data_IF_887553720737
#
_entry.id   IF_887553720737
#
_cell.length_a   1.000
_cell.length_b   1.000
_cell.length_c   1.000
_cell.angle_alpha   90.00
_cell.angle_beta   90.00
_cell.angle_gamma   90.00
#
_symmetry.space_group_name_H-M   'P 1'
#
loop_
_entity.id
_entity.type
_entity.pdbx_description
1 polymer ?
#
# COMPACT_ATOMS: atom_id res chain seq x y z
N UNK A 1 -10.15 33.84 7.66
CA UNK A 1 -9.47 33.15 6.77
C UNK A 1 -8.11 32.44 6.79
N UNK A 2 -8.18 31.36 7.23
CA UNK A 2 -6.78 30.98 7.16
C UNK A 2 -5.82 30.00 6.10
N UNK A 3 -5.52 30.57 5.24
CA UNK A 3 -4.79 30.17 4.18
C UNK A 3 -3.53 29.87 4.60
N UNK A 4 -3.11 28.37 4.79
CA UNK A 4 -2.13 28.06 5.25
C UNK A 4 -1.72 26.62 4.63
N UNK A 5 -2.48 25.85 4.23
CA UNK A 5 -2.07 25.07 2.93
C UNK A 5 -3.07 25.28 1.71
N UNK A 6 -2.48 25.48 1.23
CA UNK A 6 -3.68 25.35 -0.98
C UNK A 6 -3.73 23.84 -0.77
N UNK A 7 -4.19 23.11 -0.31
CA UNK A 7 -3.91 21.71 -0.40
C UNK A 7 -5.15 21.21 -0.07
N UNK A 8 -5.88 19.80 -1.18
CA UNK A 8 -6.62 19.22 -0.91
C UNK A 8 -6.83 18.26 -0.05
N UNK A 9 -8.00 18.31 1.13
CA UNK A 9 -8.29 17.14 1.69
C UNK A 9 -8.83 16.42 1.41
N UNK A 10 -8.15 14.70 1.51
CA UNK A 10 -8.37 14.02 1.00
C UNK A 10 -8.56 12.60 1.92
N UNK A 11 -9.69 12.06 2.53
CA UNK A 11 -9.59 10.64 3.59
C UNK A 11 -8.79 10.67 4.48
N UNK A 12 -8.14 12.01 5.33
CA UNK A 12 -7.18 12.08 6.26
C UNK A 12 -5.94 12.41 5.91
N UNK A 13 -5.70 12.78 4.43
CA UNK A 13 -4.33 12.74 3.68
C UNK A 13 -4.80 14.14 3.00
N UNK A 14 -3.29 14.56 2.51
CA UNK A 14 -3.15 15.99 1.53
C UNK A 14 -3.23 15.70 0.31
N UNK A 15 -3.49 15.92 -0.95
CA UNK A 15 -3.80 15.44 -2.35
C UNK A 15 -1.83 15.69 -2.63
N UNK A 16 -1.52 16.95 -2.44
CA UNK A 16 -0.25 16.89 -2.84
C UNK A 16 1.08 15.93 -2.12
N UNK A 17 0.89 15.50 -1.55
CA UNK A 17 1.36 14.65 -0.39
C UNK A 17 0.88 13.03 -0.45
N UNK A 18 -0.25 12.49 -1.35
CA UNK A 18 -1.14 11.32 -0.87
C UNK A 18 -0.11 10.18 -1.46
N UNK A 19 0.57 9.87 -2.83
CA UNK A 19 1.32 8.72 -2.58
C UNK A 19 2.09 8.67 -1.75
N UNK A 20 3.07 9.64 -1.35
CA UNK A 20 3.64 9.47 -0.42
C UNK A 20 2.91 9.17 1.59
N UNK A 21 1.81 9.42 1.71
CA UNK A 21 0.78 9.23 2.68
C UNK A 21 0.23 8.09 2.99
N UNK A 22 -0.02 7.67 1.83
CA UNK A 22 -0.47 6.12 1.81
C UNK A 22 0.95 5.19 1.50
N UNK A 23 2.28 5.43 2.48
CA UNK A 23 2.78 4.47 2.72
C UNK A 23 2.95 4.34 4.20
N UNK A 24 1.51 4.90 4.95
CA UNK A 24 1.44 4.69 6.60
C UNK A 24 1.34 3.26 7.07
N UNK A 25 1.85 2.97 8.37
CA UNK A 25 1.17 1.97 8.83
C UNK A 25 1.04 1.89 10.41
N UNK A 26 0.35 0.96 10.70
CA UNK A 26 0.06 0.50 12.17
C UNK A 26 0.93 0.35 12.89
N UNK A 27 0.86 0.60 14.62
CA UNK A 27 1.91 -0.01 15.12
C UNK A 27 1.60 -0.87 16.05
N UNK A 28 2.36 -2.37 15.91
CA UNK A 28 1.39 -3.09 16.49
C UNK A 28 1.50 -3.66 18.11
N UNK A 29 2.14 -2.56 18.31
CA UNK A 29 2.38 -3.33 19.97
C UNK A 29 1.42 -2.85 20.53
N UNK A 30 -0.05 -1.90 20.51
CA UNK A 30 -1.14 -2.09 21.38
C UNK A 30 -2.02 -1.19 20.46
N UNK A 31 -3.51 -1.86 20.83
CA UNK A 31 -4.40 -0.61 20.68
C UNK A 31 -5.57 -0.75 19.06
N UNK A 32 -4.62 -1.60 18.34
CA UNK A 32 -5.30 -1.85 16.87
C UNK A 32 -6.37 -3.10 16.99
N UNK A 33 -7.39 -2.49 16.15
CA UNK A 33 -8.51 -3.34 16.14
C UNK A 33 -8.91 -3.37 14.48
N UNK A 34 -10.03 -4.62 14.22
CA UNK A 34 -10.44 -4.61 12.78
C UNK A 34 -11.83 -3.20 13.66
N UNK A 35 -12.63 -2.37 12.25
CA UNK A 35 -13.38 -1.67 12.56
C UNK A 35 -15.05 -2.53 12.29
N UNK A 36 -15.90 -2.58 13.52
CA UNK A 36 -16.91 -3.40 12.93
C UNK A 36 -17.75 -2.59 11.91
N UNK A 37 -17.57 -1.42 11.62
CA UNK A 37 -18.24 -0.74 10.45
C UNK A 37 -17.45 0.39 9.68
N UNK A 38 -18.14 0.49 8.56
CA UNK A 38 -16.95 1.36 7.41
C UNK A 38 -16.44 2.66 7.87
N UNK A 39 -15.47 3.32 7.78
CA UNK A 39 -14.99 4.38 8.07
C UNK A 39 -14.74 5.37 7.03
N UNK A 40 -13.31 4.30 6.29
CA UNK A 40 -13.21 5.36 5.19
C UNK A 40 -12.62 3.68 4.43
N UNK A 41 -12.24 4.45 2.94
CA UNK A 41 -11.40 3.85 1.98
C UNK A 41 -10.27 2.95 2.38
N UNK A 42 -10.00 1.97 1.92
CA UNK A 42 -8.67 0.59 2.62
C UNK A 42 -7.45 1.99 2.74
N UNK A 43 -7.24 2.50 1.46
CA UNK A 43 -5.81 3.18 1.19
C UNK A 43 -5.76 4.35 2.38
N UNK A 44 -7.05 4.76 2.75
CA UNK A 44 -7.29 6.08 4.16
C UNK A 44 -6.42 5.33 5.11
N UNK A 45 -5.52 5.86 6.04
CA UNK A 45 -5.48 5.64 7.36
C UNK A 45 -6.61 6.11 8.20
N UNK A 46 -7.79 6.79 8.08
CA UNK A 46 -8.74 7.05 8.62
C UNK A 46 -9.93 5.79 8.88
N UNK A 47 -9.68 4.40 8.10
CA UNK A 47 -10.32 3.43 7.71
C UNK A 47 -9.72 2.41 8.99
N UNK A 48 -8.81 2.87 9.69
CA UNK A 48 -7.77 1.72 10.46
C UNK A 48 -8.22 2.43 12.07
N UNK A 49 -8.13 1.66 12.83
CA UNK A 49 -8.16 1.24 14.91
C UNK A 49 -6.83 1.40 14.96
N UNK A 50 -5.88 2.10 15.50
CA UNK A 50 -4.46 2.03 16.18
C UNK A 50 -3.74 2.98 16.39
N UNK A 51 -2.66 3.12 17.13
CA UNK A 51 -1.70 4.34 16.34
C UNK A 51 -1.01 4.35 15.10
N UNK A 52 -1.33 5.36 14.30
CA UNK A 52 -1.19 5.61 12.77
C UNK A 52 0.45 5.92 12.96
N UNK A 53 1.58 5.44 12.49
CA UNK A 53 2.75 5.82 11.79
C UNK A 53 2.60 6.34 10.86
N UNK A 54 2.73 7.70 10.15
CA UNK A 54 3.03 8.17 8.96
C UNK A 54 4.14 7.71 8.00
N UNK A 55 4.13 8.07 6.73
CA UNK A 55 5.12 7.86 5.97
C UNK A 55 6.15 8.28 6.57
N UNK A 56 7.30 7.98 5.91
CA UNK A 56 8.79 8.50 6.47
C UNK A 56 9.12 9.93 5.79
N UNK A 57 8.51 11.01 6.10
CA UNK A 57 9.18 12.13 4.84
C UNK A 57 10.44 12.27 5.20
N UNK A 58 11.04 12.45 6.17
CA UNK A 58 12.17 12.75 6.20
C UNK A 58 13.34 12.86 5.45
N UNK A 59 12.93 11.32 4.77
CA UNK A 59 13.75 10.27 4.07
C UNK A 59 13.47 10.59 2.34
N UNK A 60 14.64 12.08 1.42
CA UNK A 60 14.04 11.67 0.38
C UNK A 60 14.02 10.55 -0.06
N UNK A 61 13.41 10.41 -1.56
CA UNK A 61 13.36 9.23 -2.81
C UNK A 61 12.07 9.26 -3.86
N UNK A 62 12.25 8.45 -3.96
CA UNK A 62 11.92 8.11 -5.51
C UNK A 62 10.06 7.65 -5.16
N UNK A 63 8.85 8.19 -5.57
CA UNK A 63 7.96 7.57 -5.91
C UNK A 63 7.90 6.74 -7.13
N UNK A 64 7.35 5.93 -6.94
CA UNK A 64 7.02 4.40 -8.11
C UNK A 64 5.84 4.66 -8.49
N UNK A 65 5.03 4.87 -7.79
CA UNK A 65 3.55 4.74 -7.64
C UNK A 65 2.50 6.59 -7.93
N UNK A 66 1.46 6.68 -8.70
CA UNK A 66 1.11 7.46 -8.72
C UNK A 66 -0.74 7.99 -8.88
N UNK A 67 -1.30 9.31 -8.12
CA UNK A 67 -2.96 8.69 -8.04
C UNK A 67 -2.95 9.27 -8.95
N UNK A 68 -3.87 9.06 -10.03
CA UNK A 68 -4.20 9.85 -11.40
C UNK A 68 -5.71 9.97 -11.31
N UNK A 69 -6.79 9.28 -10.32
CA UNK A 69 -7.72 9.98 -10.22
C UNK A 69 -8.86 9.24 -8.84
N UNK A 70 -9.08 10.29 -8.23
CA UNK A 70 -9.93 10.33 -6.63
C UNK A 70 -11.22 10.24 -7.09
N UNK A 71 -12.27 9.33 -6.04
CA UNK A 71 -13.58 9.92 -5.96
C UNK A 71 -13.79 9.63 -4.58
N UNK A 72 -14.50 10.56 -3.59
CA UNK A 72 -14.67 10.25 -2.60
C UNK A 72 -16.33 10.82 -1.84
N UNK A 73 -17.24 9.72 -1.60
CA UNK A 73 -18.85 10.13 -0.86
C UNK A 73 -18.74 10.36 0.37
N UNK A 74 -18.96 11.83 0.03
CA UNK A 74 -19.30 12.37 1.64
C UNK A 74 -20.76 11.60 2.67
N UNK A 75 -21.26 11.91 3.55
CA UNK A 75 -22.35 11.69 4.66
C UNK A 75 -22.67 12.78 4.49
N UNK A 76 -22.20 13.96 4.61
CA UNK A 76 -22.98 15.39 4.43
C UNK A 76 -22.07 16.20 3.62
N UNK A 77 -22.48 17.30 3.39
CA UNK A 77 -21.75 18.26 2.69
C UNK A 77 -20.60 18.77 2.58
N UNK A 78 -19.85 18.37 4.19
CA UNK A 78 -18.73 18.80 5.10
C UNK A 78 -17.66 17.84 4.46
N UNK A 79 -16.89 18.63 3.46
CA UNK A 79 -15.73 17.56 2.51
C UNK A 79 -14.29 17.20 3.53
N UNK A 80 -14.81 17.44 4.94
CA UNK A 80 -13.71 17.13 5.88
C UNK A 80 -14.47 16.28 7.20
N UNK A 81 -15.94 15.69 6.59
CA UNK A 81 -16.57 15.06 7.59
C UNK A 81 -16.71 13.32 7.07
N UNK A 82 -17.47 12.84 7.92
CA UNK A 82 -17.42 11.38 7.14
C UNK A 82 -17.13 10.90 5.93
N UNK A 83 -16.49 9.47 5.76
CA UNK A 83 -17.05 8.79 4.05
C UNK A 83 -18.26 7.92 4.23
N UNK A 84 -18.84 7.97 2.96
CA UNK A 84 -19.42 6.76 2.65
C UNK A 84 -19.29 5.63 1.73
N UNK A 85 -18.15 6.09 1.25
CA UNK A 85 -17.55 5.54 0.44
C UNK A 85 -16.52 6.27 -0.32
N UNK A 86 -15.84 5.49 -1.56
CA UNK A 86 -14.57 5.95 -1.84
C UNK A 86 -13.77 5.07 -2.70
N UNK A 87 -12.87 5.56 -3.94
CA UNK A 87 -11.86 4.92 -4.34
C UNK A 87 -10.73 5.73 -5.19
N UNK A 88 -9.68 5.32 -5.52
CA UNK A 88 -8.68 5.84 -6.20
C UNK A 88 -7.88 5.23 -7.30
N UNK A 89 -7.70 5.51 -8.41
CA UNK A 89 -7.17 4.83 -9.76
C UNK A 89 -5.38 5.35 -9.19
N UNK A 90 -4.58 3.92 -8.87
CA UNK A 90 -3.42 4.30 -8.34
C UNK A 90 -2.66 3.49 -9.61
N UNK A 91 -1.41 4.11 -10.72
CA UNK A 91 -0.65 3.53 -11.32
C UNK A 91 0.51 3.04 -10.46
N UNK A 92 1.65 2.19 -10.93
CA UNK A 92 2.62 1.87 -10.86
C UNK A 92 2.74 0.22 -10.78
N UNK A 93 3.92 -0.47 -10.58
CA UNK A 93 4.03 -1.40 -10.82
C UNK A 93 3.68 -2.82 -9.96
N UNK A 94 2.34 -3.41 -10.47
CA UNK A 94 1.85 -4.50 -9.82
C UNK A 94 2.74 -5.60 -10.02
N UNK A 95 2.86 -6.59 -8.40
CA UNK A 95 3.33 -7.88 -8.95
C UNK A 95 2.43 -8.92 -7.94
N UNK A 96 2.29 -10.33 -8.20
CA UNK A 96 1.90 -11.13 -7.43
C UNK A 96 2.55 -11.53 -6.41
N UNK A 97 1.81 -11.56 -5.45
CA UNK A 97 2.17 -11.75 -3.80
C UNK A 97 1.86 -13.13 -3.02
N UNK A 98 2.79 -13.70 -2.38
CA UNK A 98 2.56 -14.80 -1.67
C UNK A 98 2.94 -14.70 -0.25
N UNK A 99 2.81 -14.80 1.15
CA UNK A 99 3.18 -14.54 1.79
C UNK A 99 2.88 -15.75 2.78
N UNK A 100 4.44 -16.19 3.31
CA UNK A 100 4.70 -17.90 3.74
C UNK A 100 4.73 -17.17 4.86
N UNK A 101 4.60 -18.26 6.66
CA UNK A 101 4.47 -17.82 8.01
C UNK A 101 4.69 -19.39 8.32
N UNK A 102 5.69 -19.37 8.71
CA UNK A 102 6.38 -20.20 9.75
C UNK A 102 6.37 -19.36 11.08
N UNK A 103 7.37 -18.57 11.02
CA UNK A 103 7.38 -17.84 12.20
C UNK A 103 7.56 -16.73 11.72
N UNK A 104 7.72 -15.72 11.29
CA UNK A 104 7.56 -14.51 10.73
C UNK A 104 6.80 -14.40 9.11
N UNK A 105 6.52 -13.43 8.54
CA UNK A 105 5.81 -13.55 7.03
C UNK A 105 7.39 -13.29 6.36
N UNK A 106 7.28 -14.06 5.15
CA UNK A 106 8.33 -13.85 4.27
C UNK A 106 7.61 -13.27 2.89
N UNK A 107 7.72 -12.52 2.49
CA UNK A 107 7.05 -12.18 0.55
C UNK A 107 7.66 -13.05 -0.78
N UNK A 108 6.97 -13.31 -0.87
CA UNK A 108 7.25 -14.04 -2.22
C UNK A 108 6.70 -13.52 -3.41
N UNK A 109 7.44 -12.73 -4.18
CA UNK A 109 7.38 -11.95 -5.56
C UNK A 109 7.29 -12.43 -6.60
N UNK A 110 6.04 -13.06 -7.70
CA UNK A 110 6.33 -13.74 -8.37
C UNK A 110 6.73 -15.05 -8.12
N UNK A 111 6.55 -15.66 -7.13
CA UNK A 111 7.28 -16.75 -6.85
C UNK A 111 8.53 -17.11 -6.69
N UNK A 112 9.18 -15.45 -6.44
CA UNK A 112 10.74 -15.49 -5.91
C UNK A 112 11.08 -15.01 -4.58
N UNK A 113 10.97 -15.37 -3.17
CA UNK A 113 11.61 -15.21 -2.09
C UNK A 113 12.01 -13.84 -1.96
N UNK A 114 12.04 -12.74 -1.14
CA UNK A 114 12.30 -11.46 -1.34
C UNK A 114 13.29 -11.95 -0.30
N UNK A 115 14.56 -11.67 -0.93
CA UNK A 115 16.24 -11.39 0.17
C UNK A 115 16.39 -9.44 0.79
N UNK A 116 16.44 -9.56 1.86
CA UNK A 116 17.03 -8.50 2.50
C UNK A 116 18.44 -8.48 1.95
N UNK A 117 19.04 -6.97 1.31
CA UNK A 117 20.77 -6.80 1.19
C UNK A 117 21.44 -6.65 2.42
N UNK A 118 20.74 -6.45 4.07
CA UNK A 118 22.12 -6.15 4.84
C UNK A 118 21.62 -7.65 5.51
N UNK A 119 22.81 -7.78 6.89
CA UNK A 119 23.25 -8.90 7.58
C UNK A 119 22.14 -8.90 8.86
N UNK A 120 22.05 -7.45 9.03
CA UNK A 120 21.15 -7.24 9.81
C UNK A 120 19.72 -7.60 10.26
N UNK A 121 18.93 -7.69 8.70
CA UNK A 121 17.71 -7.73 8.70
C UNK A 121 17.21 -8.77 7.90
N UNK A 122 16.79 -9.91 7.95
CA UNK A 122 16.86 -11.02 7.40
C UNK A 122 16.06 -11.51 6.20
N UNK A 123 14.88 -10.14 6.29
CA UNK A 123 13.70 -10.14 5.38
C UNK A 123 12.84 -8.59 5.55
N UNK A 124 11.87 -7.90 4.17
CA UNK A 124 11.24 -7.17 4.85
C UNK A 124 10.62 -7.71 5.90
N UNK A 125 9.98 -5.91 6.61
CA UNK A 125 9.16 -5.81 7.53
C UNK A 125 7.97 -5.65 6.99
N UNK A 126 6.61 -6.55 7.41
CA UNK A 126 5.59 -6.67 6.99
C UNK A 126 4.67 -6.25 8.17
N UNK A 127 3.81 -5.10 7.91
CA UNK A 127 2.69 -4.04 8.76
C UNK A 127 1.72 -4.29 8.31
N UNK A 128 0.52 -5.16 8.77
CA UNK A 128 -0.88 -5.43 8.19
C UNK A 128 -1.71 -3.92 8.69
N UNK A 129 -2.87 -3.61 8.16
CA UNK A 129 -3.75 -2.43 8.29
C UNK A 129 -4.84 -2.89 9.61
N UNK A 130 -4.75 -4.60 9.59
CA UNK A 130 -5.70 -4.86 11.18
C UNK A 130 -4.99 -5.68 11.89
N UNK A 131 -5.30 -6.18 12.97
CA UNK A 131 -4.70 -7.17 13.46
C UNK A 131 -4.67 -8.47 13.04
N UNK A 132 -3.20 -9.21 13.31
CA UNK A 132 -2.67 -10.38 12.84
C UNK A 132 -3.20 -11.57 13.38
N UNK A 133 -3.78 -11.71 14.38
CA UNK A 133 -4.75 -12.88 15.05
C UNK A 133 -6.58 -12.87 14.38
N UNK A 134 -6.29 -12.08 13.55
CA UNK A 134 -7.69 -11.93 12.74
C UNK A 134 -7.60 -12.33 11.43
N UNK A 135 -6.18 -12.60 10.78
CA UNK A 135 -6.04 -12.69 9.23
C UNK A 135 -6.19 -14.09 9.11
N UNK A 136 -6.67 -14.75 8.48
CA UNK A 136 -7.09 -16.19 7.71
C UNK A 136 -5.37 -16.60 7.28
N UNK A 137 -4.58 -17.33 7.67
CA UNK A 137 -3.04 -17.95 7.69
C UNK A 137 -3.55 -19.26 7.02
N UNK A 138 -4.44 -19.98 5.95
CA UNK A 138 -4.16 -20.38 4.76
C UNK A 138 -4.00 -19.35 3.67
N UNK A 139 -3.13 -20.24 2.83
CA UNK A 139 -2.83 -19.50 1.26
C UNK A 139 -3.76 -18.64 0.76
N UNK A 140 -3.42 -17.03 0.99
CA UNK A 140 -4.62 -16.53 0.27
C UNK A 140 -4.40 -15.67 -1.04
N UNK A 141 -5.19 -16.87 -1.80
CA UNK A 141 -5.20 -16.46 -3.04
C UNK A 141 -5.57 -15.11 -3.26
N UNK A 142 -4.85 -14.47 -4.20
CA UNK A 142 -5.12 -13.33 -4.39
C UNK A 142 -4.34 -11.67 -3.98
N UNK A 143 -3.37 -12.25 -3.56
CA UNK A 143 -2.23 -11.00 -3.08
C UNK A 143 -1.33 -10.54 -3.97
N UNK A 144 -1.45 -9.10 -3.84
CA UNK A 144 -0.61 -8.43 -4.77
C UNK A 144 0.16 -7.46 -4.31
N UNK A 145 0.95 -6.84 -4.53
CA UNK A 145 1.83 -5.62 -4.16
C UNK A 145 2.68 -4.87 -5.36
N UNK A 146 2.73 -3.52 -4.46
CA UNK A 146 3.12 -2.19 -5.96
C UNK A 146 4.02 -1.48 -4.53
N UNK A 147 5.17 -1.35 -5.42
CA UNK A 147 6.36 -0.99 -4.64
C UNK A 147 5.66 0.69 -5.01
N UNK A 148 5.37 1.25 -3.88
CA UNK A 148 5.27 2.62 -3.69
C UNK A 148 6.21 3.73 -3.43
N UNK A 149 7.57 3.71 -2.71
CA UNK A 149 8.86 4.29 -3.00
C UNK A 149 9.97 3.51 -2.72
N UNK A 150 11.33 4.27 -2.87
CA UNK A 150 12.42 4.00 -3.14
C UNK A 150 13.22 5.26 -2.46
N UNK A 151 13.62 5.09 -1.45
CA UNK A 151 14.64 5.97 -0.58
C UNK A 151 16.07 6.20 -0.94
N UNK A 152 16.53 7.15 -1.57
CA UNK A 152 17.54 7.81 -2.16
C UNK A 152 18.80 8.52 -1.11
N UNK A 153 18.41 8.98 -0.06
CA UNK A 153 19.21 9.34 1.07
C UNK A 153 19.64 8.82 1.78
N UNK A 154 18.92 9.18 3.27
CA UNK A 154 19.27 8.54 4.54
C UNK A 154 18.43 7.35 4.58
N UNK A 155 19.06 6.26 5.29
CA UNK A 155 18.94 4.98 4.76
C UNK A 155 18.72 4.53 3.35
N UNK A 156 19.51 4.96 2.02
CA UNK A 156 19.50 4.07 0.64
C UNK A 156 19.18 3.00 0.30
N UNK A 157 17.97 2.84 -0.14
CA UNK A 157 17.88 1.62 -0.89
C UNK A 157 17.08 1.21 0.23
N UNK A 158 16.69 1.81 0.89
CA UNK A 158 14.62 1.01 2.02
C UNK A 158 14.08 1.42 0.79
N UNK A 159 13.02 0.43 0.84
CA UNK A 159 11.88 0.31 0.33
C UNK A 159 10.69 0.35 0.55
N UNK A 160 9.50 0.79 0.41
CA UNK A 160 8.00 0.73 0.65
C UNK A 160 7.12 0.03 0.07
N UNK A 161 6.80 -1.03 0.10
CA UNK A 161 5.56 -1.87 -0.73
C UNK A 161 4.47 -1.83 -0.35
N UNK A 162 3.55 -1.90 -0.96
CA UNK A 162 1.91 -1.54 -0.73
C UNK A 162 1.73 -3.03 -0.49
N UNK A 163 0.64 -3.56 0.25
CA UNK A 163 0.39 -5.05 -0.12
C UNK A 163 -1.51 -4.63 0.03
N UNK A 164 -1.52 -5.54 -1.23
CA UNK A 164 -3.22 -5.37 -1.91
C UNK A 164 -3.84 -7.12 -1.94
N UNK A 165 -5.03 -6.92 -1.41
CA UNK A 165 -5.92 -7.91 -1.82
C UNK A 165 -7.06 -7.45 -3.11
N UNK A 166 -7.05 -8.65 -4.44
CA UNK A 166 -7.70 -8.66 -4.75
C UNK A 166 -9.53 -8.61 -3.94
N UNK A 167 -10.49 -7.57 -4.65
CA UNK A 167 -11.98 -7.85 -4.48
C UNK A 167 -12.30 -8.15 -5.48
N UNK A 168 -12.19 -7.01 -6.94
CA UNK A 168 -12.43 -8.21 -8.21
C UNK A 168 -12.01 -8.02 -9.36
N UNK A 169 -11.39 -9.19 -9.98
CA UNK A 169 -10.41 -9.67 -10.51
C UNK A 169 -10.99 -8.90 -12.28
N UNK A 170 -12.63 -8.50 -12.20
CA UNK A 170 -13.20 -7.81 -13.84
C UNK A 170 -12.94 -6.72 -13.56
N UNK A 171 -12.96 -5.51 -12.93
CA UNK A 171 -12.80 -4.10 -12.57
C UNK A 171 -11.03 -4.14 -12.22
N UNK A 172 -10.43 -5.05 -11.56
CA UNK A 172 -9.02 -4.65 -11.41
C UNK A 172 -9.13 -3.61 -9.64
N UNK A 173 -10.37 -4.08 -9.37
CA UNK A 173 -10.97 -3.64 -7.73
C UNK A 173 -9.94 -4.12 -6.84
N UNK A 174 -8.90 -3.28 -6.31
CA UNK A 174 -7.83 -3.95 -4.85
C UNK A 174 -8.72 -3.16 -3.26
N UNK A 175 -8.47 -3.54 -2.36
CA UNK A 175 -7.86 -3.25 -0.79
C UNK A 175 -6.44 -3.26 -0.36
N UNK A 176 -6.23 -1.77 -0.07
CA UNK A 176 -4.94 -1.95 0.96
C UNK A 176 -5.30 -3.03 1.90
N UNK A 177 -4.29 -3.53 2.57
CA UNK A 177 -4.18 -4.83 3.60
C UNK A 177 -2.98 -4.33 4.39
N UNK A 178 -2.11 -3.51 4.21
CA UNK A 178 -0.85 -2.91 4.81
C UNK A 178 0.06 -2.36 3.51
N UNK A 179 1.61 -2.70 4.10
CA UNK A 179 2.55 -2.25 3.85
C UNK A 179 3.87 -3.31 4.09
N UNK A 180 4.62 -3.30 3.53
CA UNK A 180 6.28 -3.96 3.79
C UNK A 180 7.30 -3.19 3.26
N UNK A 181 8.18 -2.97 4.68
CA UNK A 181 9.16 -2.37 4.33
C UNK A 181 10.79 -2.73 4.51
N UNK A 182 11.71 -2.33 3.73
CA UNK A 182 12.98 -2.87 4.18
C UNK A 182 14.28 -2.95 2.96
N UNK A 183 15.70 -2.97 3.10
CA UNK A 183 16.60 -2.85 2.16
C UNK A 183 16.57 -3.77 1.64
N UNK A 184 16.33 -4.26 -0.06
CA UNK A 184 16.22 -5.46 -0.84
C UNK A 184 17.74 -5.71 -1.53
N UNK A 185 17.95 -6.86 -1.88
CA UNK A 185 18.77 -6.89 -2.41
C UNK A 185 18.92 -6.74 -3.60
N UNK A 186 17.86 -6.70 -4.84
CA UNK A 186 17.56 -6.55 -6.03
C UNK A 186 16.02 -6.01 -6.59
N UNK A 187 15.58 -4.30 -6.23
CA UNK A 187 14.43 -3.93 -5.85
C UNK A 187 14.27 -3.83 -7.60
N UNK A 188 15.19 -3.60 -8.39
CA UNK A 188 14.60 -3.81 -9.80
C UNK A 188 13.74 -4.99 -9.97
N UNK A 189 14.92 -6.34 -10.35
CA UNK A 189 14.31 -7.38 -10.90
C UNK A 189 13.20 -7.75 -9.99
N UNK A 190 12.67 -7.19 -8.69
CA UNK A 190 11.55 -7.97 -7.88
C UNK A 190 10.95 -7.16 -8.20
N UNK A 191 10.74 -5.78 -8.31
CA UNK A 191 9.36 -4.90 -8.07
C UNK A 191 9.14 -4.13 -9.31
N UNK A 192 10.46 -3.93 -10.57
CA UNK A 192 10.25 -3.00 -11.86
C UNK A 192 9.63 -3.73 -12.46
N UNK A 193 11.17 -4.80 -13.15
CA UNK A 193 11.21 -4.79 -14.36
C UNK A 193 9.88 -5.88 -14.62
N UNK A 194 9.31 -5.83 -16.02
CA UNK A 194 8.27 -6.59 -15.89
C UNK A 194 9.08 -8.33 -16.15
N UNK A 195 8.01 -9.21 -15.25
CA UNK A 195 7.81 -10.59 -15.73
C UNK A 195 6.58 -11.27 -16.41
N UNK A 196 6.58 -12.17 -17.31
CA UNK A 196 5.66 -13.16 -17.69
C UNK A 196 4.63 -13.08 -17.04
N UNK A 197 2.99 -12.61 -18.08
CA UNK A 197 2.12 -12.93 -17.42
C UNK A 197 1.81 -11.66 -16.47
N UNK A 198 2.06 -10.53 -16.33
CA UNK A 198 1.50 -9.40 -15.92
C UNK A 198 0.81 -8.90 -16.65
N UNK A 199 1.13 -8.64 -17.96
CA UNK A 199 0.10 -8.27 -18.82
C UNK A 199 -1.36 -8.89 -18.28
N UNK A 200 -1.52 -10.15 -18.04
CA UNK A 200 -2.63 -10.57 -18.04
C UNK A 200 -3.18 -10.13 -16.63
N UNK A 201 -2.44 -9.90 -15.58
CA UNK A 201 -3.30 -9.13 -14.26
C UNK A 201 -4.09 -7.99 -13.92
N UNK A 202 -4.89 -8.22 -12.90
CA UNK A 202 -6.31 -7.65 -13.78
C UNK A 202 -6.22 -6.02 -12.74
N UNK A 203 -6.75 -4.63 -14.07
CA UNK A 203 -6.13 -4.18 -13.91
C UNK A 203 -7.52 -3.59 -14.68
N UNK A 204 -7.29 -1.71 -14.70
CA UNK A 204 -8.14 -1.21 -15.74
C UNK A 204 -6.83 -0.67 -17.05
N UNK A 205 -5.75 -0.65 -16.82
CA UNK A 205 -5.20 -0.18 -17.88
C UNK A 205 -3.83 -0.92 -17.49
N UNK A 206 -3.34 -1.51 -18.54
CA UNK A 206 -1.11 -2.15 -18.43
C UNK A 206 -0.80 -1.07 -19.58
N UNK A 207 -0.24 -0.62 -19.50
CA UNK A 207 1.28 0.23 -20.76
C UNK A 207 2.54 0.41 -19.66
N UNK A 208 3.49 0.43 -20.87
CA UNK A 208 4.57 0.39 -20.11
C UNK A 208 5.37 -0.50 -19.03
N UNK A 209 4.72 -1.94 -18.78
CA UNK A 209 5.01 -2.44 -17.39
C UNK A 209 4.69 -1.67 -16.21
N UNK A 210 3.69 -1.51 -16.44
CA UNK A 210 2.59 -0.09 -15.07
C UNK A 210 1.19 -0.49 -15.08
N UNK A 211 0.49 -0.77 -14.47
CA UNK A 211 -0.81 -1.10 -13.73
C UNK A 211 -1.37 -0.42 -13.32
N UNK A 212 -2.68 0.58 -14.07
CA UNK A 212 -3.53 1.38 -13.40
C UNK A 212 -4.54 0.03 -12.33
N UNK A 213 -4.45 0.76 -11.04
CA UNK A 213 -5.68 -0.69 -10.63
C UNK A 213 -6.52 0.70 -9.82
N UNK A 214 -7.91 0.04 -9.42
CA UNK A 214 -8.65 0.84 -8.46
C UNK A 214 -8.24 0.32 -7.00
N UNK A 215 -8.19 1.42 -5.68
CA UNK A 215 -8.33 0.87 -5.02
C UNK A 215 -9.52 1.65 -3.87
N UNK A 216 -10.07 0.68 -3.27
CA UNK A 216 -11.28 1.02 -2.43
C UNK A 216 -11.00 1.07 -0.95
#
# INVERSE_FOLDING_TARGET
MGTLIQDEYVAGMWRGGLELDMLWCIDGFQGASTPTTYRAPTWSWVASVGRVWPAERLMDGLSLIKVEKIHLDYVTEDTWGMLRGGWLHLRGHLKKLSLIHPDDWKMVVNGVQVEAATKYDAKPHVYFDTPESERNKESEPNLYCMIGRRVTTVCEGLIFVLLLELVDGETGTFKRIGIARGVIKDPQATFISPSGGEDEFPCLEYVDGQHLICII
#
